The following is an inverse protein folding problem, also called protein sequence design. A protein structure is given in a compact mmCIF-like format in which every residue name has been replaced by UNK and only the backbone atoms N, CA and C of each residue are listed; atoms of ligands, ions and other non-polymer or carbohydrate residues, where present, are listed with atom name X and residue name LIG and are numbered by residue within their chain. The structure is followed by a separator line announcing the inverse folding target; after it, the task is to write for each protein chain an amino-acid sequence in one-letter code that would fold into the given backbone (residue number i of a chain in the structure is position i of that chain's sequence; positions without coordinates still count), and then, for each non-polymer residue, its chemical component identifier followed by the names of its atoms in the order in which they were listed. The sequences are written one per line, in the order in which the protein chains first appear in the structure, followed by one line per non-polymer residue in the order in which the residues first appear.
data_IF_478272793146
#
_entry.id   IF_478272793146
#
_cell.length_a   1.000
_cell.length_b   1.000
_cell.length_c   1.000
_cell.angle_alpha   90.00
_cell.angle_beta   90.00
_cell.angle_gamma   90.00
#
_symmetry.space_group_name_H-M   'P 1'
#
loop_
_entity.id
_entity.type
_entity.pdbx_description
1 polymer ?
#
# COMPACT_ATOMS: atom_id res chain seq x y z
N UNK A 1 31.46 -19.49 9.91
CA UNK A 1 31.26 -17.90 10.26
C UNK A 1 29.76 -17.24 10.10
N UNK A 2 29.38 -16.43 11.08
CA UNK A 2 28.12 -15.74 10.80
C UNK A 2 28.24 -14.68 9.37
N UNK A 3 27.17 -14.79 8.54
CA UNK A 3 27.30 -13.59 7.71
C UNK A 3 25.69 -12.93 7.48
N UNK A 4 25.97 -11.92 7.11
CA UNK A 4 24.53 -10.93 6.75
C UNK A 4 24.62 -11.07 5.36
N UNK A 5 23.59 -11.66 4.50
CA UNK A 5 23.30 -11.15 3.44
C UNK A 5 23.10 -9.69 3.11
N UNK A 6 23.28 -9.33 2.46
CA UNK A 6 23.08 -8.07 1.23
C UNK A 6 22.43 -8.09 0.44
N UNK A 7 21.74 -8.98 -0.53
CA UNK A 7 21.46 -10.13 -1.74
C UNK A 7 20.71 -11.03 -1.09
N UNK A 8 19.49 -11.43 -2.08
CA UNK A 8 19.22 -12.21 -2.58
C UNK A 8 20.07 -13.75 -2.75
N UNK A 9 20.26 -15.36 -1.84
CA UNK A 9 21.71 -15.80 -1.95
C UNK A 9 20.89 -17.40 -2.40
N UNK A 10 20.18 -17.96 -4.02
CA UNK A 10 19.48 -18.89 -4.19
C UNK A 10 20.13 -20.14 -3.20
N UNK A 11 19.10 -20.81 -2.59
CA UNK A 11 19.53 -21.81 -1.61
C UNK A 11 20.39 -21.70 -0.19
N UNK A 12 20.44 -20.04 -0.23
CA UNK A 12 20.93 -20.14 1.31
C UNK A 12 20.03 -18.72 2.49
N UNK A 13 19.53 -18.14 1.69
CA UNK A 13 18.49 -17.31 1.75
C UNK A 13 18.12 -15.48 1.54
N UNK A 14 17.49 -14.92 1.99
CA UNK A 14 17.28 -13.58 1.53
C UNK A 14 18.07 -12.55 1.93
N UNK A 15 17.97 -11.30 1.25
CA UNK A 15 18.34 -9.85 1.88
C UNK A 15 18.33 -9.95 3.24
N UNK A 16 19.32 -9.94 4.08
CA UNK A 16 18.92 -9.24 5.57
C UNK A 16 19.03 -10.10 6.67
N UNK A 17 18.70 -11.47 5.84
CA UNK A 17 19.33 -12.43 6.54
C UNK A 17 20.68 -12.79 6.94
N UNK A 18 20.47 -13.31 8.22
CA UNK A 18 21.74 -13.90 8.85
C UNK A 18 22.07 -15.68 8.95
N UNK A 19 22.96 -15.92 8.12
CA UNK A 19 23.64 -17.55 8.41
C UNK A 19 24.54 -17.81 8.33
N UNK A 20 25.17 -18.84 8.47
CA UNK A 20 26.11 -19.60 8.94
C UNK A 20 26.55 -20.06 8.05
N UNK A 21 27.54 -19.84 7.44
CA UNK A 21 28.01 -20.76 6.55
C UNK A 21 30.06 -21.28 6.71
N UNK A 22 30.63 -22.10 5.99
CA UNK A 22 31.87 -22.21 5.85
C UNK A 22 32.38 -20.98 5.31
N UNK A 23 33.88 -20.83 6.47
CA UNK A 23 34.35 -19.54 6.23
C UNK A 23 35.25 -19.48 4.22
N UNK A 24 35.68 -20.28 3.68
CA UNK A 24 36.07 -20.69 2.81
C UNK A 24 34.53 -20.22 1.86
N UNK A 25 33.83 -20.54 2.04
CA UNK A 25 32.67 -20.43 1.09
C UNK A 25 32.12 -18.63 1.26
N UNK A 26 31.92 -18.12 2.61
CA UNK A 26 31.83 -16.45 2.70
C UNK A 26 33.37 -15.44 1.98
N UNK A 27 34.47 -15.77 2.34
CA UNK A 27 35.19 -15.63 1.81
C UNK A 27 35.78 -15.46 -0.10
N UNK A 28 35.68 -16.33 -0.60
CA UNK A 28 35.49 -17.16 -1.55
C UNK A 28 34.19 -16.47 -2.70
N UNK A 29 33.12 -16.62 -1.84
CA UNK A 29 31.65 -16.78 -2.97
C UNK A 29 31.31 -15.91 -2.62
N UNK A 30 30.54 -15.45 -1.41
CA UNK A 30 29.77 -14.04 -0.85
C UNK A 30 30.29 -13.25 -0.62
N UNK A 31 31.59 -12.64 0.35
CA UNK A 31 32.33 -11.06 0.34
C UNK A 31 33.12 -11.03 -0.74
N UNK A 32 33.45 -11.99 -1.84
CA UNK A 32 34.21 -11.64 -3.59
C UNK A 32 32.84 -11.11 -4.49
N UNK A 33 32.01 -11.63 -4.41
CA UNK A 33 30.49 -11.13 -5.26
C UNK A 33 29.91 -10.28 -4.51
N UNK A 34 30.12 -9.32 -3.06
CA UNK A 34 29.55 -8.68 -2.38
C UNK A 34 28.16 -9.17 -2.26
N UNK A 35 27.96 -10.21 -1.70
CA UNK A 35 26.63 -11.39 -1.25
C UNK A 35 26.29 -11.16 -0.45
N UNK A 36 26.79 -10.53 0.06
CA UNK A 36 26.99 -10.80 2.17
C UNK A 36 28.36 -10.33 2.76
N UNK A 37 27.75 -9.80 4.17
CA UNK A 37 29.21 -9.06 4.80
C UNK A 37 29.09 -9.60 6.33
N UNK A 38 30.25 -9.92 6.98
CA UNK A 38 30.71 -10.30 7.75
C UNK A 38 29.63 -9.87 9.13
N UNK A 39 29.22 -11.01 10.06
CA UNK A 39 28.17 -10.64 10.99
C UNK A 39 28.81 -10.52 12.57
N UNK A 40 29.24 -9.04 11.89
CA UNK A 40 29.91 -7.92 13.32
C UNK A 40 29.16 -7.72 14.04
N UNK A 41 29.12 -7.19 15.64
CA UNK A 41 28.69 -6.80 16.44
C UNK A 41 27.91 -5.37 15.58
N UNK A 42 28.80 -4.65 15.02
CA UNK A 42 28.36 -3.32 14.20
C UNK A 42 27.15 -4.06 13.60
N UNK A 43 27.90 -4.33 12.13
CA UNK A 43 26.67 -4.63 10.85
C UNK A 43 25.82 -5.56 11.92
N UNK A 44 25.50 -5.99 12.66
CA UNK A 44 24.25 -6.81 13.59
C UNK A 44 23.22 -5.91 13.73
N UNK A 45 24.35 -4.35 14.86
CA UNK A 45 23.23 -3.61 15.31
C UNK A 45 22.53 -2.15 14.22
N UNK A 46 23.03 -2.04 13.25
CA UNK A 46 22.99 -1.14 12.02
C UNK A 46 21.77 -2.29 11.07
N UNK A 47 22.04 -3.58 10.89
CA UNK A 47 20.74 -4.39 10.55
C UNK A 47 19.67 -4.55 11.20
N UNK A 48 19.61 -4.38 12.65
CA UNK A 48 18.53 -4.06 13.99
C UNK A 48 18.12 -2.95 13.78
N UNK A 49 18.85 -1.72 13.57
CA UNK A 49 18.34 -0.61 13.33
C UNK A 49 17.17 -0.30 12.50
N UNK A 50 18.13 -1.06 11.32
CA UNK A 50 17.15 -0.59 10.09
C UNK A 50 16.12 -1.54 9.96
N UNK A 51 15.94 -3.07 10.61
CA UNK A 51 14.59 -3.77 10.92
C UNK A 51 13.79 -2.82 11.75
N UNK A 52 13.98 -2.09 12.94
CA UNK A 52 13.02 -1.54 13.30
C UNK A 52 12.78 -0.24 13.11
N UNK A 53 13.76 0.50 12.10
CA UNK A 53 13.26 1.45 11.35
C UNK A 53 11.79 0.66 10.60
N UNK A 54 11.82 0.03 9.67
CA UNK A 54 10.71 -0.77 8.68
C UNK A 54 9.38 -0.89 9.30
N UNK A 55 9.69 -1.66 10.61
CA UNK A 55 8.44 -1.61 11.50
C UNK A 55 7.55 -0.82 11.59
N UNK A 56 8.49 0.17 12.41
CA UNK A 56 8.67 1.33 12.90
C UNK A 56 7.17 1.93 12.00
N UNK A 57 7.84 2.17 10.54
CA UNK A 57 6.91 2.90 9.62
C UNK A 57 6.02 2.24 8.98
N UNK A 58 6.12 0.76 8.63
CA UNK A 58 5.29 0.18 8.60
C UNK A 58 3.74 0.45 9.87
N UNK A 59 4.10 0.07 10.98
CA UNK A 59 2.83 0.14 12.16
C UNK A 59 2.48 1.83 11.59
N UNK A 60 2.85 2.84 11.61
CA UNK A 60 2.71 3.96 11.93
C UNK A 60 1.47 4.21 10.50
N UNK A 61 2.43 3.66 8.86
CA UNK A 61 1.38 3.60 7.79
C UNK A 61 0.41 2.91 8.01
N UNK A 62 0.03 1.69 8.51
CA UNK A 62 -1.16 1.43 9.06
C UNK A 62 -1.93 2.00 9.67
N UNK A 63 -1.98 2.43 10.84
CA UNK A 63 -2.45 3.84 11.60
C UNK A 63 -3.24 4.36 10.96
N UNK A 64 -2.63 5.70 9.93
CA UNK A 64 -2.47 6.04 9.47
C UNK A 64 -4.12 6.22 8.70
N UNK A 65 -3.74 4.60 7.80
CA UNK A 65 -4.57 3.95 6.55
C UNK A 65 -6.03 3.87 7.72
N UNK A 66 -5.80 2.89 8.59
CA UNK A 66 -7.28 2.67 9.05
C UNK A 66 -8.12 4.09 9.65
N UNK A 67 -6.96 4.75 10.55
CA UNK A 67 -7.68 6.40 10.73
C UNK A 67 -8.61 6.78 9.64
N UNK A 68 -7.67 6.95 8.54
CA UNK A 68 -8.65 7.24 6.70
C UNK A 68 -9.45 6.39 6.65
N UNK A 69 -9.63 5.11 7.02
CA UNK A 69 -10.95 3.91 6.82
C UNK A 69 -11.46 4.70 7.58
N UNK A 70 -11.99 4.99 8.83
CA UNK A 70 -12.83 5.33 9.85
C UNK A 70 -13.54 6.58 9.47
N UNK A 71 -12.49 7.51 8.84
CA UNK A 71 -12.86 9.10 8.35
C UNK A 71 -14.04 8.69 7.36
N UNK A 72 -13.73 8.01 6.21
CA UNK A 72 -14.52 7.33 5.38
C UNK A 72 -15.62 6.78 5.29
N UNK A 73 -16.08 6.09 6.87
CA UNK A 73 -17.36 5.62 6.81
C UNK A 73 -18.76 6.89 6.97
N UNK A 74 -17.91 8.15 7.32
CA UNK A 74 -18.47 8.81 8.38
C UNK A 74 -19.29 9.97 7.26
N UNK A 75 -18.35 10.00 5.93
CA UNK A 75 -18.63 11.20 4.83
C UNK A 75 -18.86 10.42 3.25
N UNK A 76 -19.71 11.28 2.55
CA UNK A 76 -20.23 10.68 1.69
C UNK A 76 -19.39 11.80 0.04
N UNK A 77 -18.90 11.18 -0.65
CA UNK A 77 -18.63 12.19 -1.68
C UNK A 77 -19.97 12.23 -2.96
N UNK A 78 -20.09 13.66 -2.81
CA UNK A 78 -21.20 13.97 -4.04
C UNK A 78 -20.64 14.08 -5.08
N UNK A 79 -21.21 13.89 -6.05
CA UNK A 79 -20.59 13.88 -7.79
C UNK A 79 -22.17 14.19 -8.61
N UNK A 80 -21.91 14.58 -9.35
CA UNK A 80 -23.19 15.00 -10.81
C UNK A 80 -22.58 14.66 -12.14
N UNK A 81 -23.42 13.78 -12.60
CA UNK A 81 -23.32 12.91 -13.80
C UNK A 81 -24.81 13.48 -14.35
N UNK A 82 -25.01 13.10 -15.46
CA UNK A 82 -25.81 13.35 -16.79
C UNK A 82 -26.53 11.74 -16.79
N UNK A 83 -27.97 11.55 -16.27
CA UNK A 83 -28.85 10.37 -16.27
C UNK A 83 -29.96 10.68 -17.34
N UNK A 84 -30.27 9.22 -17.59
CA UNK A 84 -31.63 9.48 -18.36
C UNK A 84 -33.09 8.99 -16.93
N UNK A 85 -33.86 9.26 -17.67
CA UNK A 85 -35.10 9.36 -17.10
C UNK A 85 -35.45 7.62 -15.98
N UNK A 86 -34.38 6.55 -16.89
CA UNK A 86 -34.55 5.63 -16.31
C UNK A 86 -33.48 5.29 -14.40
N UNK A 87 -32.94 6.40 -14.34
CA UNK A 87 -31.68 6.65 -13.58
C UNK A 87 -30.31 6.16 -13.77
N UNK A 88 -30.06 5.45 -14.99
CA UNK A 88 -29.21 5.12 -15.41
C UNK A 88 -28.34 6.41 -16.19
N UNK A 89 -26.68 6.75 -15.61
CA UNK A 89 -26.29 7.49 -16.33
C UNK A 89 -25.67 7.32 -17.77
N UNK A 90 -25.68 8.66 -18.50
CA UNK A 90 -25.06 8.20 -19.92
C UNK A 90 -23.66 7.88 -20.17
N UNK A 91 -22.78 8.40 -18.91
CA UNK A 91 -21.70 7.59 -18.83
C UNK A 91 -21.18 6.92 -17.77
N UNK A 92 -20.10 6.72 -17.35
CA UNK A 92 -19.50 6.31 -16.02
C UNK A 92 -18.88 6.80 -15.06
N UNK A 93 -19.08 6.92 -13.51
CA UNK A 93 -18.39 7.86 -12.65
C UNK A 93 -17.15 6.84 -12.40
N UNK A 94 -15.89 7.41 -12.77
CA UNK A 94 -14.36 6.42 -12.70
C UNK A 94 -14.09 6.40 -11.01
N UNK A 95 -13.31 5.60 -11.33
CA UNK A 95 -12.27 6.40 -9.66
C UNK A 95 -11.58 7.42 -9.62
N UNK A 96 -11.14 7.78 -10.83
CA UNK A 96 -10.59 8.84 -11.31
C UNK A 96 -11.24 10.48 -10.57
N UNK A 97 -12.51 10.34 -11.13
CA UNK A 97 -14.00 11.15 -10.64
C UNK A 97 -14.19 10.96 -8.97
N UNK A 98 -14.38 9.84 -8.35
CA UNK A 98 -13.82 9.67 -7.00
C UNK A 98 -12.99 10.09 -6.40
N UNK A 99 -11.53 9.99 -6.84
CA UNK A 99 -10.60 10.31 -6.06
C UNK A 99 -10.08 12.22 -6.41
N UNK A 100 -10.43 12.96 -7.59
CA UNK A 100 -10.18 14.18 -7.67
C UNK A 100 -11.49 14.78 -6.31
N UNK A 101 -13.06 14.31 -6.36
CA UNK A 101 -13.99 14.70 -5.52
C UNK A 101 -13.60 14.61 -4.23
N UNK A 102 -13.12 13.63 -3.67
CA UNK A 102 -12.48 13.16 -2.30
C UNK A 102 -11.57 14.32 -2.13
N UNK A 103 -10.58 14.28 -2.66
CA UNK A 103 -9.83 15.58 -2.35
C UNK A 103 -10.30 16.86 -2.67
N UNK A 104 -11.18 17.16 -3.14
CA UNK A 104 -12.62 18.73 -3.17
C UNK A 104 -12.45 18.98 -2.37
N UNK A 105 -13.59 18.11 -2.11
CA UNK A 105 -14.47 18.18 -0.84
C UNK A 105 -14.27 17.85 0.53
N UNK A 106 -13.07 16.55 0.58
CA UNK A 106 -12.73 16.66 2.54
C UNK A 106 -11.40 16.62 2.04
N UNK A 107 -10.68 16.70 1.60
CA UNK A 107 -8.96 17.27 1.40
C UNK A 107 -8.08 15.79 2.01
N UNK A 108 -9.03 14.59 1.52
CA UNK A 108 -8.06 13.33 1.82
C UNK A 108 -7.93 12.68 -0.08
N UNK A 109 -6.78 12.47 0.01
CA UNK A 109 -5.77 12.19 -0.87
C UNK A 109 -5.47 10.79 -1.49
N UNK A 110 -6.35 10.59 -1.96
CA UNK A 110 -5.95 8.68 -2.59
C UNK A 110 -6.10 8.80 -3.97
N UNK A 111 -5.25 7.50 -4.67
CA UNK A 111 -4.74 7.27 -5.81
C UNK A 111 -5.73 6.86 -6.35
N UNK A 112 -6.32 6.89 -7.25
CA UNK A 112 -7.12 6.09 -8.13
C UNK A 112 -7.39 4.40 -7.65
N UNK A 113 -5.81 3.74 -8.21
CA UNK A 113 -5.58 2.51 -8.08
C UNK A 113 -6.52 2.11 -6.55
N UNK A 114 -6.33 2.82 -5.41
CA UNK A 114 -6.91 2.03 -4.51
C UNK A 114 -8.27 1.91 -4.49
N UNK A 115 -8.59 2.17 -5.14
CA UNK A 115 -10.24 2.35 -5.53
C UNK A 115 -10.71 0.83 -6.15
N UNK A 116 -11.22 0.10 -5.52
CA UNK A 116 -11.67 -1.34 -5.78
C UNK A 116 -13.48 -1.00 -7.18
N UNK A 117 -12.97 -0.47 -7.92
CA UNK A 117 -14.42 -0.20 -9.16
C UNK A 117 -14.00 -0.35 -10.49
N UNK A 118 -14.40 -1.93 -10.53
CA UNK A 118 -14.11 -2.56 -11.83
C UNK A 118 -14.73 -1.88 -13.49
N UNK A 119 -15.76 -1.44 -13.15
CA UNK A 119 -16.73 -1.15 -14.37
C UNK A 119 -17.37 0.77 -13.87
N UNK A 120 -16.88 1.17 -13.04
CA UNK A 120 -17.23 2.71 -12.87
C UNK A 120 -19.17 2.56 -12.14
N UNK A 121 -19.19 4.04 -11.55
CA UNK A 121 -21.07 3.93 -11.56
C UNK A 121 -21.86 4.04 -12.44
N UNK A 122 -22.46 3.61 -12.77
CA UNK A 122 -23.82 4.04 -14.05
C UNK A 122 -24.93 4.07 -13.71
N UNK A 123 -25.19 4.06 -12.08
CA UNK A 123 -26.35 4.50 -11.79
C UNK A 123 -26.61 5.89 -11.05
N UNK A 124 -27.74 6.35 -10.85
CA UNK A 124 -27.68 7.43 -10.01
C UNK A 124 -27.90 6.88 -8.40
N UNK A 125 -27.54 7.60 -7.28
CA UNK A 125 -27.83 7.24 -6.16
C UNK A 125 -26.47 6.73 -5.00
N UNK A 126 -26.92 6.75 -4.05
CA UNK A 126 -25.63 6.14 -3.16
C UNK A 126 -25.15 4.66 -3.64
N UNK A 127 -23.87 4.87 -3.61
CA UNK A 127 -23.35 3.40 -3.66
C UNK A 127 -22.04 3.50 -3.07
N UNK A 128 -21.58 2.35 -2.65
CA UNK A 128 -20.80 1.91 -1.32
C UNK A 128 -19.37 1.05 -2.86
N UNK A 129 -18.01 2.44 -2.22
CA UNK A 129 -17.43 1.91 -3.11
C UNK A 129 -15.87 0.75 -1.86
N UNK A 130 -15.81 0.00 -2.65
CA UNK A 130 -14.14 -0.28 -1.45
C UNK A 130 -13.10 0.35 -1.86
N UNK A 131 -11.76 0.60 -0.67
CA UNK A 131 -11.01 1.50 -0.94
C UNK A 131 -9.97 0.43 -0.60
N UNK A 132 -8.77 0.26 -0.77
CA UNK A 132 -7.45 -0.32 -0.71
C UNK A 132 -6.60 1.04 -0.28
N UNK A 133 -6.55 1.00 1.24
CA UNK A 133 -5.43 2.38 1.73
C UNK A 133 -4.18 1.64 2.22
N UNK A 134 -4.11 0.29 2.68
CA UNK A 134 -2.68 -0.56 2.84
C UNK A 134 -2.69 -2.01 3.03
N UNK A 135 -2.11 -2.75 2.83
CA UNK A 135 -1.96 -4.19 2.65
C UNK A 135 -2.50 -4.61 3.84
N UNK A 136 -4.17 -5.02 3.87
CA UNK A 136 -4.72 -5.97 4.99
C UNK A 136 -5.32 -4.37 5.52
N UNK A 137 -5.50 -3.38 5.35
CA UNK A 137 -6.15 -2.32 5.75
C UNK A 137 -7.22 -1.90 4.54
N UNK A 138 -8.33 -1.74 4.35
CA UNK A 138 -9.39 -1.64 3.95
C UNK A 138 -10.64 -0.90 4.25
N UNK A 139 -11.10 0.43 3.78
CA UNK A 139 -11.89 1.47 4.05
C UNK A 139 -13.27 1.41 2.64
N UNK A 140 -14.72 1.85 2.87
CA UNK A 140 -16.01 2.10 2.47
C UNK A 140 -16.12 3.09 2.44
N UNK A 141 -16.29 3.42 1.52
CA UNK A 141 -16.50 4.83 0.72
C UNK A 141 -17.62 5.15 -0.18
N UNK A 142 -18.76 5.93 0.54
CA UNK A 142 -20.08 6.18 -0.05
C UNK A 142 -20.02 7.42 -0.99
N UNK A 143 -20.64 7.13 -2.31
CA UNK A 143 -20.62 8.21 -3.02
C UNK A 143 -21.95 8.00 -3.44
N UNK A 144 -22.44 9.41 -3.60
CA UNK A 144 -23.58 9.72 -4.00
C UNK A 144 -23.84 10.54 -5.31
N UNK A 145 -23.89 10.18 -6.60
CA UNK A 145 -24.23 10.80 -7.43
C UNK A 145 -25.62 10.85 -7.83
N UNK A 146 -25.98 12.53 -7.77
CA UNK A 146 -26.74 13.07 -8.25
C UNK A 146 -27.08 13.87 -10.06
N UNK A 147 -28.14 13.80 -10.49
CA UNK A 147 -28.31 14.15 -11.64
C UNK A 147 -28.16 15.83 -11.98
N UNK A 148 -27.08 15.50 -12.95
CA UNK A 148 -26.56 17.07 -13.00
C UNK A 148 -27.64 18.19 -14.00
#
# INVERSE_FOLDING_TARGET
MQVILTQDVKGKGKKGQVINVSDGYAHNFLFSKGLAIEATKSNMNDLKGKQESVEYKIKTDIKEAEKIAEQMKEIVVNLKAKAGDNGKLFGSVTSKDISDALTEQHHIKLDKKKFVLPDGIKVLGVTEVKVKLYTGVSGTLRVNVEQL
#
